data_IF_954366564416
#
_entry.id   IF_954366564416
#
_cell.length_a   1.000
_cell.length_b   1.000
_cell.length_c   1.000
_cell.angle_alpha   90.00
_cell.angle_beta   90.00
_cell.angle_gamma   90.00
#
_symmetry.space_group_name_H-M   'P 1'
#
loop_
_entity.id
_entity.type
_entity.pdbx_description
1 polymer ?
#
# COMPACT_ATOMS: atom_id res chain seq x y z
N UNK A 1 -10.76 4.15 -3.97
CA UNK A 1 -11.20 5.81 -3.60
C UNK A 1 -12.77 5.55 -3.03
N UNK A 2 -13.39 5.51 -1.83
CA UNK A 2 -15.06 5.63 -1.53
C UNK A 2 -15.62 6.48 -2.15
N UNK A 3 -16.47 5.91 -3.45
CA UNK A 3 -17.98 6.48 -3.54
C UNK A 3 -18.35 7.37 -2.88
N UNK A 4 -17.87 8.78 -2.57
CA UNK A 4 -18.38 9.39 -1.83
C UNK A 4 -19.79 10.15 -2.65
N UNK A 5 -20.89 9.87 -1.70
CA UNK A 5 -22.20 9.97 -2.46
C UNK A 5 -22.24 11.24 -3.46
N UNK A 6 -22.30 10.61 -4.84
CA UNK A 6 -22.67 12.13 -5.54
C UNK A 6 -21.20 12.68 -6.62
N UNK A 7 -20.31 11.30 -6.96
CA UNK A 7 -18.73 11.09 -7.84
C UNK A 7 -19.67 10.91 -9.08
N UNK A 8 -20.89 10.36 -9.11
CA UNK A 8 -21.15 10.33 -10.55
C UNK A 8 -21.22 11.73 -11.60
N UNK A 9 -20.94 12.96 -10.83
CA UNK A 9 -21.01 13.91 -11.49
C UNK A 9 -20.26 14.89 -11.36
N UNK A 10 -19.61 15.26 -12.56
CA UNK A 10 -18.11 16.19 -12.37
C UNK A 10 -18.73 17.34 -11.86
N UNK A 11 -17.83 18.00 -10.84
CA UNK A 11 -17.95 19.03 -10.05
C UNK A 11 -17.76 20.32 -10.80
N UNK A 12 -19.37 21.15 -10.82
CA UNK A 12 -19.36 22.43 -11.73
C UNK A 12 -18.30 23.45 -11.61
N UNK A 13 -17.52 23.51 -10.90
CA UNK A 13 -16.09 24.08 -10.57
C UNK A 13 -15.08 23.80 -11.63
N UNK A 14 -15.06 22.41 -12.23
CA UNK A 14 -14.08 21.56 -13.20
C UNK A 14 -14.56 22.31 -14.59
N UNK A 15 -13.50 22.92 -15.60
CA UNK A 15 -13.43 23.36 -16.70
C UNK A 15 -13.52 22.12 -17.55
N UNK A 16 -14.72 22.42 -18.81
CA UNK A 16 -15.34 21.50 -19.72
C UNK A 16 -13.70 21.09 -20.64
N UNK A 17 -12.89 21.80 -20.72
CA UNK A 17 -11.82 21.48 -21.37
C UNK A 17 -10.77 20.26 -20.95
N UNK A 18 -11.30 20.42 -19.61
CA UNK A 18 -10.28 19.77 -18.81
C UNK A 18 -10.31 18.16 -18.62
N UNK A 19 -11.80 18.54 -18.68
CA UNK A 19 -12.28 16.72 -18.41
C UNK A 19 -11.67 15.57 -19.42
N UNK A 20 -11.28 14.71 -19.17
CA UNK A 20 -10.41 13.31 -19.43
C UNK A 20 -11.70 12.55 -19.75
N UNK A 21 -11.18 11.09 -20.52
CA UNK A 21 -11.45 9.87 -20.36
C UNK A 21 -10.45 9.19 -20.54
N UNK A 22 -9.44 9.09 -19.53
CA UNK A 22 -7.72 8.94 -19.82
C UNK A 22 -8.01 7.01 -20.48
N UNK A 23 -8.77 6.86 -19.31
CA UNK A 23 -8.33 5.11 -18.91
C UNK A 23 -7.22 4.69 -18.22
N UNK A 24 -6.80 5.73 -17.73
CA UNK A 24 -5.12 5.73 -17.56
C UNK A 24 -5.30 4.35 -15.71
N UNK A 25 -6.14 3.64 -15.31
CA UNK A 25 -5.96 2.91 -14.65
C UNK A 25 -6.36 1.74 -14.87
N UNK A 26 -5.65 0.26 -15.61
CA UNK A 26 -5.84 -0.52 -16.06
C UNK A 26 -6.43 -0.75 -17.47
N UNK A 27 -6.50 0.23 -18.57
CA UNK A 27 -6.97 -0.15 -19.79
C UNK A 27 -5.88 -0.96 -20.77
N UNK A 28 -6.41 -1.20 -21.67
CA UNK A 28 -5.55 -2.43 -22.43
C UNK A 28 -4.34 -2.03 -22.98
N UNK A 29 -4.56 -0.78 -23.48
CA UNK A 29 -3.28 0.20 -24.31
C UNK A 29 -2.16 0.61 -22.88
N UNK A 30 -3.01 0.58 -21.98
CA UNK A 30 -1.84 1.04 -20.88
C UNK A 30 -1.71 -0.21 -20.25
N UNK A 31 -2.03 -1.55 -20.04
CA UNK A 31 -1.46 -2.64 -19.99
C UNK A 31 -0.45 -3.00 -20.52
N UNK A 32 -0.58 -3.11 -22.12
CA UNK A 32 0.56 -3.32 -22.97
C UNK A 32 1.47 -2.59 -23.42
N UNK A 33 1.59 -1.52 -22.70
CA UNK A 33 3.05 -0.61 -22.72
C UNK A 33 2.66 0.28 -21.99
N UNK A 34 2.69 0.42 -20.51
CA UNK A 34 2.66 1.59 -19.72
C UNK A 34 3.88 2.70 -20.07
N UNK A 35 4.83 2.50 -20.32
CA UNK A 35 5.99 3.50 -21.05
C UNK A 35 5.61 4.25 -21.84
N UNK A 36 5.21 4.06 -23.07
CA UNK A 36 4.65 4.78 -24.05
C UNK A 36 3.24 4.98 -24.06
N UNK A 37 2.20 4.68 -23.57
CA UNK A 37 1.49 5.48 -22.83
C UNK A 37 1.83 6.54 -22.03
N UNK A 38 2.33 6.84 -21.05
CA UNK A 38 2.51 7.91 -20.49
C UNK A 38 3.12 8.86 -21.11
N UNK A 39 3.85 8.19 -22.03
CA UNK A 39 4.83 9.50 -22.77
C UNK A 39 3.99 9.93 -23.82
N UNK A 40 2.97 9.52 -24.24
CA UNK A 40 1.77 9.85 -25.04
C UNK A 40 0.79 10.70 -24.80
N UNK A 41 0.39 10.51 -23.12
CA UNK A 41 0.00 11.24 -22.43
C UNK A 41 0.69 12.93 -22.18
N UNK A 42 1.79 12.75 -22.23
CA UNK A 42 2.84 14.08 -21.95
C UNK A 42 2.34 15.24 -22.93
N UNK A 43 2.46 14.51 -24.22
CA UNK A 43 2.00 15.16 -25.35
C UNK A 43 0.99 15.76 -25.69
N UNK A 44 -0.28 14.80 -25.68
CA UNK A 44 -1.70 15.31 -25.52
C UNK A 44 -2.27 15.87 -24.81
N UNK A 45 -2.36 15.66 -23.26
CA UNK A 45 -2.82 15.80 -22.31
C UNK A 45 -2.60 16.86 -21.59
N UNK A 46 -3.43 17.82 -20.98
CA UNK A 46 -2.81 19.55 -20.30
C UNK A 46 -1.73 18.92 -19.17
N UNK A 47 -1.08 19.13 -17.93
CA UNK A 47 -0.58 19.04 -17.11
C UNK A 47 -1.32 18.40 -15.95
N UNK A 48 -2.50 19.35 -15.66
CA UNK A 48 -3.47 19.00 -14.87
C UNK A 48 -4.82 18.64 -15.87
N UNK A 49 -5.51 17.83 -15.40
CA UNK A 49 -6.74 17.35 -16.03
C UNK A 49 -7.32 16.32 -15.02
N UNK A 50 -9.05 16.63 -14.98
CA UNK A 50 -10.15 15.66 -14.19
C UNK A 50 -10.48 14.37 -14.98
N UNK A 51 -9.72 13.18 -14.65
CA UNK A 51 -10.60 12.40 -15.65
C UNK A 51 -11.78 11.65 -14.93
N UNK A 52 -12.48 11.16 -15.76
CA UNK A 52 -13.95 10.40 -15.60
C UNK A 52 -13.32 9.22 -15.55
N UNK A 53 -13.49 8.02 -14.90
CA UNK A 53 -12.74 6.67 -14.91
C UNK A 53 -14.00 5.80 -14.08
N UNK A 54 -13.60 4.28 -14.65
CA UNK A 54 -14.28 3.58 -13.65
C UNK A 54 -13.88 3.30 -12.11
N UNK A 55 -13.32 4.02 -11.67
CA UNK A 55 -12.64 3.72 -10.19
C UNK A 55 -12.93 5.36 -9.70
N UNK A 56 -13.65 6.11 -10.64
CA UNK A 56 -13.83 7.61 -9.90
C UNK A 56 -13.62 8.36 -10.67
N UNK A 57 -14.00 9.34 -10.01
CA UNK A 57 -13.38 11.21 -10.69
C UNK A 57 -12.36 11.61 -9.70
N UNK A 58 -11.80 11.79 -10.77
CA UNK A 58 -10.14 12.31 -9.51
C UNK A 58 -9.34 13.73 -10.58
N UNK A 59 -8.89 14.53 -9.87
CA UNK A 59 -7.59 15.25 -10.79
C UNK A 59 -6.36 14.13 -11.02
N UNK A 60 -5.74 14.87 -11.99
CA UNK A 60 -4.72 13.62 -12.48
C UNK A 60 -3.35 14.79 -12.57
N UNK A 61 -1.98 14.76 -12.27
CA UNK A 61 -1.23 15.37 -12.49
C UNK A 61 0.21 14.61 -13.00
N UNK A 62 0.63 15.15 -14.56
CA UNK A 62 1.36 14.08 -15.23
C UNK A 62 3.01 14.60 -14.88
N UNK A 63 3.18 15.88 -14.69
CA UNK A 63 4.44 16.67 -14.32
C UNK A 63 4.56 16.40 -13.11
N UNK A 64 6.11 15.71 -13.00
CA UNK A 64 6.77 15.52 -11.86
C UNK A 64 6.31 16.45 -10.66
N UNK A 65 6.87 17.77 -11.06
CA UNK A 65 7.15 18.82 -10.24
C UNK A 65 5.50 19.28 -9.19
N UNK A 66 4.71 18.81 -10.58
CA UNK A 66 3.22 19.22 -9.97
C UNK A 66 2.70 18.56 -8.64
N UNK A 67 3.00 17.02 -8.96
CA UNK A 67 2.89 15.55 -8.37
C UNK A 67 4.07 15.60 -7.01
N UNK A 68 4.61 16.62 -6.94
CA UNK A 68 6.03 16.58 -5.90
C UNK A 68 5.51 17.65 -4.94
N UNK A 69 4.53 18.99 -5.83
CA UNK A 69 4.32 20.24 -5.46
C UNK A 69 3.55 19.31 -4.41
N UNK A 70 2.32 18.86 -4.97
CA UNK A 70 1.37 18.11 -4.13
C UNK A 70 1.58 17.13 -2.86
N UNK A 71 2.02 16.10 -3.22
CA UNK A 71 2.74 15.45 -1.50
C UNK A 71 3.60 16.10 -0.49
N UNK A 72 3.94 17.55 -0.97
CA UNK A 72 4.60 17.98 -0.06
C UNK A 72 4.04 19.32 0.68
N UNK A 73 2.42 19.38 0.24
CA UNK A 73 1.95 20.35 0.65
C UNK A 73 0.66 19.68 0.85
N UNK A 74 0.78 19.07 2.46
CA UNK A 74 -0.55 18.47 3.08
C UNK A 74 -1.39 19.64 3.28
N UNK A 75 -1.45 20.62 3.40
CA UNK A 75 -1.94 21.95 3.92
C UNK A 75 -3.13 22.47 2.76
N UNK A 76 -2.86 21.92 1.63
CA UNK A 76 -3.72 22.20 0.55
C UNK A 76 -4.32 19.98 0.27
N UNK A 77 -3.33 19.29 0.44
CA UNK A 77 -3.61 18.08 -0.05
C UNK A 77 -3.65 16.88 1.02
N UNK A 78 -4.86 16.95 1.09
CA UNK A 78 -4.78 15.97 2.32
C UNK A 78 -4.98 14.23 1.77
N UNK A 79 -4.73 12.96 2.63
CA UNK A 79 -4.27 11.99 2.81
C UNK A 79 -5.80 11.24 3.00
N UNK A 80 -6.55 11.67 3.61
CA UNK A 80 -8.10 10.85 4.27
C UNK A 80 -8.82 10.34 2.58
N UNK A 81 -8.84 9.30 3.02
CA UNK A 81 -9.43 8.15 1.80
C UNK A 81 -8.67 7.86 0.57
N UNK A 82 -6.92 8.11 0.55
CA UNK A 82 -5.83 8.26 -0.53
C UNK A 82 -5.76 6.34 -0.95
N UNK A 83 -5.95 5.53 -0.02
CA UNK A 83 -6.45 3.73 -0.46
C UNK A 83 -7.09 3.57 -1.63
N UNK A 84 -7.20 3.37 -2.43
CA UNK A 84 -8.02 2.71 -3.21
C UNK A 84 -9.09 1.26 -2.45
N UNK A 85 -8.88 1.13 -1.56
CA UNK A 85 -9.50 -0.42 -1.02
C UNK A 85 -11.40 -0.09 -0.02
N UNK A 86 -11.94 -0.87 -0.54
CA UNK A 86 -13.75 -0.91 -0.50
C UNK A 86 -12.55 -0.66 1.09
N UNK A 87 -13.96 0.09 1.72
CA UNK A 87 -14.30 0.39 3.41
C UNK A 87 -15.60 -0.47 4.20
N UNK A 88 -15.40 -0.95 5.00
CA UNK A 88 -17.01 -1.42 5.78
C UNK A 88 -17.14 -0.42 6.27
N UNK A 89 -18.52 0.27 6.09
CA UNK A 89 -19.12 0.93 7.22
C UNK A 89 -18.85 0.77 8.49
N UNK A 90 -19.09 -0.37 8.68
CA UNK A 90 -19.47 -1.01 10.02
C UNK A 90 -18.34 -1.24 10.82
N UNK A 91 -16.92 -1.50 10.12
CA UNK A 91 -15.37 -1.99 10.65
C UNK A 91 -14.65 -0.96 9.52
N UNK A 92 -14.39 0.31 10.40
CA UNK A 92 -13.34 1.09 9.91
C UNK A 92 -12.40 1.16 10.10
N UNK A 93 -11.76 0.16 8.91
CA UNK A 93 -9.98 0.03 8.67
C UNK A 93 -9.47 1.35 8.03
N UNK A 94 -8.14 1.94 8.97
CA UNK A 94 -7.71 3.16 8.19
C UNK A 94 -6.48 2.36 8.02
N UNK A 95 -5.85 3.34 6.88
CA UNK A 95 -4.45 2.62 6.87
C UNK A 95 -3.81 3.24 7.30
N UNK A 96 -3.43 3.06 8.57
CA UNK A 96 -2.41 4.39 9.37
C UNK A 96 -1.34 4.44 9.26
N UNK A 97 0.17 5.51 9.21
CA UNK A 97 -0.22 6.28 9.04
C UNK A 97 -0.40 7.03 7.58
N UNK A 98 -0.65 6.61 6.61
CA UNK A 98 -1.29 6.50 4.81
C UNK A 98 -2.80 7.35 5.13
N UNK A 99 -3.53 7.64 5.75
CA UNK A 99 -4.62 7.84 5.28
C UNK A 99 -4.63 9.05 6.65
N UNK A 100 -4.16 9.27 7.48
CA UNK A 100 -3.78 10.71 7.75
C UNK A 100 -3.15 11.70 7.97
N UNK A 101 -3.75 12.64 7.84
CA UNK A 101 -3.04 14.58 7.97
C UNK A 101 -2.18 14.81 9.34
N UNK A 102 -1.19 15.33 9.25
CA UNK A 102 -0.46 16.01 10.64
C UNK A 102 -1.39 16.80 11.06
N UNK A 103 -1.62 16.85 12.40
CA UNK A 103 -0.34 16.71 13.55
C UNK A 103 -0.75 15.44 13.88
N UNK A 104 -1.76 14.14 13.55
CA UNK A 104 -2.17 13.07 13.98
C UNK A 104 -1.16 12.27 13.25
N UNK A 105 -0.58 12.50 12.08
CA UNK A 105 0.36 11.56 11.09
C UNK A 105 1.86 11.51 11.96
N UNK A 106 1.96 12.09 12.66
CA UNK A 106 3.70 12.67 13.09
C UNK A 106 3.29 11.51 14.46
N UNK A 107 2.25 11.07 15.40
CA UNK A 107 2.25 10.46 16.52
C UNK A 107 2.27 9.15 15.66
N UNK A 108 1.60 8.39 14.77
CA UNK A 108 2.16 7.18 14.36
C UNK A 108 3.41 7.08 13.65
N UNK A 109 3.98 7.78 13.13
CA UNK A 109 5.13 8.18 12.64
C UNK A 109 6.10 8.01 13.34
N UNK A 110 6.23 8.60 14.64
CA UNK A 110 7.14 8.74 15.73
C UNK A 110 7.44 6.97 16.48
N UNK A 111 6.37 6.20 16.08
CA UNK A 111 6.06 5.12 16.10
C UNK A 111 7.28 3.66 15.46
N UNK A 112 6.83 4.29 14.38
CA UNK A 112 7.28 3.23 13.28
C UNK A 112 8.54 4.07 12.67
N UNK A 113 8.78 4.46 12.59
CA UNK A 113 9.87 5.57 11.97
C UNK A 113 10.97 4.88 13.00
N UNK A 114 11.35 4.87 13.92
CA UNK A 114 12.67 3.88 14.61
C UNK A 114 13.56 3.31 14.04
N UNK A 115 12.19 2.15 14.03
CA UNK A 115 12.29 0.73 12.79
C UNK A 115 12.61 0.49 11.01
N UNK A 116 12.87 1.95 10.80
CA UNK A 116 12.82 2.18 9.78
C UNK A 116 14.03 3.30 9.07
N UNK A 117 14.68 3.68 10.17
CA UNK A 117 15.79 4.29 10.03
C UNK A 117 16.70 3.64 9.32
N UNK A 118 17.88 4.68 8.04
CA UNK A 118 18.72 3.45 7.72
C UNK A 118 19.72 2.69 8.19
N UNK A 119 19.94 3.26 9.44
CA UNK A 119 20.84 2.22 10.54
C UNK A 119 19.59 0.72 11.03
N UNK A 120 18.58 1.09 11.54
CA UNK A 120 17.51 0.31 11.86
C UNK A 120 17.39 -0.74 10.23
N UNK A 121 18.09 -0.65 8.93
CA UNK A 121 17.55 -1.35 7.71
C UNK A 121 18.80 -2.01 8.01
N UNK A 122 20.27 -1.55 7.94
CA UNK A 122 21.50 -1.95 7.42
C UNK A 122 21.23 -3.52 8.40
N UNK A 123 20.52 -3.01 9.81
CA UNK A 123 20.66 -4.53 10.93
C UNK A 123 20.31 -5.50 10.35
N UNK A 124 19.25 -5.31 9.01
CA UNK A 124 18.52 -6.39 8.68
C UNK A 124 18.93 -7.01 7.84
N UNK A 125 20.73 -6.33 7.11
CA UNK A 125 21.17 -6.92 5.88
C UNK A 125 21.44 -8.29 5.83
N UNK A 126 21.89 -8.60 6.89
CA UNK A 126 22.25 -10.08 7.16
C UNK A 126 21.05 -10.83 7.34
N UNK A 127 20.53 -10.48 7.96
CA UNK A 127 19.00 -11.74 7.75
C UNK A 127 18.28 -11.48 6.60
N UNK A 128 18.39 -10.83 5.57
CA UNK A 128 17.55 -10.95 4.47
C UNK A 128 19.11 -11.78 3.39
N UNK A 129 19.76 -11.29 3.71
CA UNK A 129 20.79 -12.31 3.00
C UNK A 129 20.92 -13.48 3.02
N UNK A 130 20.50 -13.87 4.48
CA UNK A 130 20.21 -15.42 4.84
C UNK A 130 18.87 -15.86 4.42
N UNK A 131 18.15 -15.36 4.46
CA UNK A 131 16.70 -15.52 3.65
C UNK A 131 16.64 -15.68 2.35
N UNK A 132 17.75 -15.04 1.85
CA UNK A 132 18.00 -14.72 -0.10
C UNK A 132 18.25 -16.14 -0.36
N UNK A 133 19.40 -16.64 0.61
CA UNK A 133 20.42 -17.28 0.45
C UNK A 133 19.22 -19.07 0.42
N UNK A 134 18.83 -19.08 1.73
CA UNK A 134 17.66 -20.08 1.98
C UNK A 134 16.82 -20.14 0.48
N UNK A 135 16.06 -18.95 0.46
CA UNK A 135 14.82 -19.62 -0.90
C UNK A 135 16.36 -19.70 -2.51
N UNK A 136 17.42 -19.38 -2.41
CA UNK A 136 17.71 -19.64 -3.51
C UNK A 136 18.65 -21.05 -3.74
N UNK A 137 18.98 -21.94 -2.22
CA UNK A 137 19.52 -22.99 -1.98
C UNK A 137 17.93 -24.36 -2.66
N UNK A 138 16.98 -23.76 -1.89
CA UNK A 138 15.63 -24.07 -2.37
C UNK A 138 15.84 -24.87 -3.87
N UNK A 139 16.10 -24.14 -4.58
CA UNK A 139 15.71 -23.99 -6.23
C UNK A 139 17.03 -24.59 -7.23
N UNK A 140 18.49 -24.11 -6.20
CA UNK A 140 19.05 -24.39 -7.14
C UNK A 140 19.76 -25.63 -8.03
N UNK A 141 19.09 -26.32 -7.15
CA UNK A 141 19.83 -28.21 -7.71
C UNK A 141 18.84 -28.16 -9.31
N UNK A 142 17.66 -27.66 -9.23
CA UNK A 142 16.66 -27.90 -10.34
C UNK A 142 17.32 -27.37 -11.69
N UNK A 143 18.06 -26.17 -11.49
CA UNK A 143 19.02 -25.48 -12.52
C UNK A 143 17.82 -24.12 -13.32
N UNK A 144 16.58 -24.61 -13.61
CA UNK A 144 15.81 -23.12 -13.70
C UNK A 144 14.86 -23.50 -12.86
N UNK A 145 14.21 -22.24 -12.67
CA UNK A 145 12.50 -21.63 -11.56
C UNK A 145 11.77 -20.64 -11.76
N UNK A 146 10.56 -20.88 -11.80
CA UNK A 146 9.71 -19.82 -11.97
C UNK A 146 10.48 -18.74 -11.27
N UNK A 147 11.21 -17.48 -11.06
CA UNK A 147 11.82 -16.39 -10.04
C UNK A 147 10.72 -15.82 -9.47
N UNK A 148 9.78 -15.58 -10.06
CA UNK A 148 8.94 -14.48 -9.02
C UNK A 148 7.70 -15.51 -8.33
N UNK A 149 7.60 -16.79 -8.30
CA UNK A 149 7.11 -17.83 -7.49
C UNK A 149 7.83 -18.11 -6.38
N UNK A 150 9.34 -18.45 -6.70
CA UNK A 150 9.83 -18.73 -5.95
C UNK A 150 11.24 -17.94 -5.33
N UNK A 151 10.91 -16.98 -5.55
CA UNK A 151 12.07 -15.90 -4.70
C UNK A 151 11.32 -14.40 -4.74
N UNK A 152 11.13 -14.25 -6.12
CA UNK A 152 10.44 -12.68 -5.92
C UNK A 152 9.36 -12.53 -5.07
N UNK A 153 8.12 -13.16 -4.79
CA UNK A 153 7.73 -12.71 -3.83
C UNK A 153 7.51 -13.00 -2.04
N UNK A 154 8.52 -14.16 -2.13
CA UNK A 154 8.21 -14.67 -0.85
C UNK A 154 9.39 -13.68 -0.16
N UNK A 155 10.61 -13.03 -0.64
CA UNK A 155 11.69 -12.87 0.04
C UNK A 155 10.91 -11.51 0.80
N UNK A 156 10.42 -10.67 0.17
CA UNK A 156 9.76 -9.11 1.37
C UNK A 156 8.54 -9.58 2.16
N UNK A 157 8.34 -10.24 1.54
CA UNK A 157 6.93 -10.90 2.55
C UNK A 157 7.36 -11.68 4.08
N UNK A 158 8.72 -12.83 3.72
CA UNK A 158 9.44 -13.14 5.15
C UNK A 158 10.17 -11.55 5.74
N UNK A 159 10.72 -11.31 4.95
CA UNK A 159 11.24 -9.87 5.54
C UNK A 159 10.44 -9.06 6.58
N UNK A 160 9.38 -8.93 6.05
CA UNK A 160 8.09 -8.06 6.60
C UNK A 160 7.45 -9.25 7.68
N UNK A 161 7.40 -10.52 7.63
CA UNK A 161 7.19 -11.05 8.60
C UNK A 161 8.02 -10.97 9.98
N UNK A 162 9.37 -11.19 9.41
CA UNK A 162 10.24 -10.88 10.50
C UNK A 162 10.02 -9.77 10.98
N UNK A 163 9.94 -8.45 10.71
CA UNK A 163 10.21 -6.95 10.74
C UNK A 163 8.69 -7.14 12.01
N UNK A 164 7.68 -7.29 11.47
CA UNK A 164 6.54 -7.82 12.04
C UNK A 164 6.90 -8.47 13.57
N UNK A 165 7.22 -9.16 13.88
CA UNK A 165 7.48 -10.52 14.61
C UNK A 165 6.57 -11.58 14.07
N UNK A 166 6.38 -11.40 13.28
CA UNK A 166 5.10 -12.83 12.95
C UNK A 166 5.59 -13.87 12.61
N UNK A 167 4.87 -15.30 12.84
CA UNK A 167 5.36 -16.33 12.38
C UNK A 167 6.03 -16.77 10.83
N UNK A 168 6.87 -17.11 10.33
CA UNK A 168 7.36 -17.23 8.97
C UNK A 168 6.36 -18.63 8.32
N UNK A 169 5.86 -19.39 8.94
CA UNK A 169 4.66 -20.54 8.05
C UNK A 169 3.43 -19.70 7.85
N UNK A 170 3.53 -18.51 8.19
CA UNK A 170 2.47 -17.67 7.24
C UNK A 170 2.85 -17.25 6.00
N UNK A 171 4.04 -17.43 5.27
CA UNK A 171 4.51 -16.81 4.04
C UNK A 171 3.86 -16.98 2.79
N UNK A 172 2.72 -18.13 2.36
CA UNK A 172 2.16 -18.35 1.16
C UNK A 172 0.63 -17.73 1.67
N UNK A 173 0.44 -17.70 3.25
CA UNK A 173 -0.99 -17.35 3.48
C UNK A 173 -1.12 -16.03 3.34
N UNK A 174 0.24 -14.41 3.71
CA UNK A 174 0.69 -13.70 3.22
C UNK A 174 0.83 -13.04 2.13
N UNK A 175 1.44 -13.94 1.07
CA UNK A 175 1.67 -13.97 -0.58
C UNK A 175 0.00 -14.18 -0.98
N UNK A 176 -0.33 -14.78 -0.43
CA UNK A 176 -2.15 -14.95 -1.32
C UNK A 176 -2.98 -13.76 -0.79
N UNK A 177 -3.20 -12.95 0.40
CA UNK A 177 -3.61 -12.01 1.22
C UNK A 177 -2.98 -10.95 -0.06
N UNK A 178 -1.75 -10.69 -0.25
CA UNK A 178 -1.43 -9.50 -1.14
C UNK A 178 -1.94 -9.47 -2.55
N UNK A 179 -1.62 -10.95 -3.03
CA UNK A 179 -2.19 -11.05 -4.43
C UNK A 179 -3.42 -10.56 -4.42
N UNK A 180 -4.57 -11.12 -3.84
CA UNK A 180 -6.21 -10.96 -3.67
C UNK A 180 -6.66 -9.21 -3.26
N UNK A 181 -5.24 -8.55 -2.58
CA UNK A 181 -5.59 -7.23 -2.28
C UNK A 181 -5.00 -6.41 -3.38
N UNK A 182 -4.00 -6.81 -3.93
CA UNK A 182 -2.98 -5.70 -5.14
C UNK A 182 -3.58 -6.12 -6.69
N UNK A 183 -3.82 -7.02 -6.96
CA UNK A 183 -3.98 -7.73 -8.38
C UNK A 183 -5.48 -8.10 -8.45
N UNK A 184 -6.49 -8.02 -7.81
CA UNK A 184 -7.54 -8.42 -7.86
C UNK A 184 -8.18 -6.79 -8.17
N UNK A 185 -8.95 -7.27 -9.34
CA UNK A 185 -10.24 -6.20 -9.66
C UNK A 185 -11.42 -6.16 -8.67
N UNK A 186 -12.09 -7.59 -8.29
CA UNK A 186 -13.20 -8.04 -7.29
C UNK A 186 -13.37 -7.08 -6.62
N UNK A 187 -13.80 -5.90 -5.60
CA UNK A 187 -14.04 -5.16 -4.61
C UNK A 187 -14.66 -6.09 -3.43
N UNK A 188 -15.37 -6.83 -3.75
CA UNK A 188 -15.67 -7.99 -2.79
C UNK A 188 -14.78 -9.18 -2.65
N UNK A 189 -13.87 -9.43 -3.15
CA UNK A 189 -12.80 -9.79 -2.64
C UNK A 189 -11.78 -9.48 -2.03
N UNK A 190 -11.10 -8.19 -2.54
CA UNK A 190 -10.47 -7.15 -2.31
C UNK A 190 -11.19 -6.91 -0.55
N UNK A 191 -12.80 -6.47 -0.21
CA UNK A 191 -13.24 -6.47 1.06
C UNK A 191 -13.30 -7.73 2.02
N UNK A 192 -13.45 -8.91 1.66
CA UNK A 192 -13.32 -9.68 2.47
C UNK A 192 -12.08 -10.20 3.19
N UNK A 193 -10.57 -10.30 2.28
CA UNK A 193 -9.34 -10.01 2.02
C UNK A 193 -9.12 -9.15 3.34
N UNK A 194 -9.39 -7.85 3.00
CA UNK A 194 -9.10 -6.87 4.44
C UNK A 194 -9.44 -7.57 5.88
N UNK A 195 -10.62 -7.75 5.67
CA UNK A 195 -11.61 -8.31 6.71
C UNK A 195 -10.47 -9.58 7.50
N UNK A 196 -10.19 -10.39 6.62
CA UNK A 196 -9.41 -11.60 7.34
C UNK A 196 -8.34 -11.20 7.74
N UNK A 197 -7.45 -10.57 7.09
CA UNK A 197 -6.20 -9.26 7.42
C UNK A 197 -6.83 -9.02 8.68
N UNK A 198 -7.06 -8.12 8.81
CA UNK A 198 -7.73 -7.30 10.28
C UNK A 198 -8.07 -8.16 11.33
N UNK A 199 -8.85 -9.66 11.19
CA UNK A 199 -9.04 -10.74 12.32
C UNK A 199 -7.78 -10.77 12.78
N UNK A 200 -6.83 -11.39 12.03
CA UNK A 200 -5.49 -11.69 12.30
C UNK A 200 -4.20 -11.37 13.05
N UNK A 201 -4.77 -9.75 12.35
CA UNK A 201 -4.22 -8.84 13.31
C UNK A 201 -4.41 -8.59 14.78
N UNK A 202 -5.80 -8.06 14.99
CA UNK A 202 -5.97 -8.12 15.98
C UNK A 202 -5.76 -9.49 16.88
N UNK A 203 -5.82 -10.79 16.65
CA UNK A 203 -5.51 -12.02 17.28
C UNK A 203 -4.04 -11.51 17.80
N UNK A 204 -3.19 -11.24 16.66
CA UNK A 204 -1.69 -11.00 16.70
C UNK A 204 -1.11 -9.88 17.67
N UNK A 205 -1.49 -8.78 17.95
CA UNK A 205 -1.32 -7.78 18.63
C UNK A 205 -2.18 -8.23 20.20
N UNK A 206 -3.41 -8.75 20.41
CA UNK A 206 -3.42 -9.30 21.48
C UNK A 206 -2.60 -10.21 21.79
N UNK A 207 -1.83 -11.53 21.37
CA UNK A 207 -0.74 -11.69 22.00
C UNK A 207 0.28 -11.24 22.17
N UNK A 208 0.64 -10.24 21.19
CA UNK A 208 1.78 -9.37 21.44
C UNK A 208 1.66 -8.62 22.63
N UNK A 209 0.84 -7.92 23.16
CA UNK A 209 0.40 -7.13 24.14
C UNK A 209 1.01 -8.41 25.05
N UNK A 210 0.42 -9.44 25.09
CA UNK A 210 0.83 -10.75 26.56
C UNK A 210 1.41 -11.15 26.45
N UNK A 211 2.63 -11.12 25.63
CA UNK A 211 3.97 -11.56 25.53
C UNK A 211 4.69 -10.86 24.38
N UNK A 212 5.33 -9.49 24.29
CA UNK A 212 5.75 -8.72 23.95
C UNK A 212 7.84 -9.40 23.43
N UNK A 213 7.65 -9.21 21.67
CA UNK A 213 9.13 -9.37 21.71
C UNK A 213 9.48 -7.95 20.62
N UNK A 214 10.55 -8.43 20.51
CA UNK A 214 11.59 -7.41 19.60
C UNK A 214 10.96 -6.60 18.24
N UNK A 215 9.48 -7.60 17.75
CA UNK A 215 8.69 -6.93 16.66
C UNK A 215 7.99 -5.80 16.64
N UNK A 216 7.66 -5.11 15.39
CA UNK A 216 6.62 -3.83 15.06
C UNK A 216 6.01 -3.88 15.08
N UNK A 217 5.13 -4.89 15.93
CA UNK A 217 3.16 -4.97 16.50
C UNK A 217 3.52 -4.70 18.11
N UNK A 218 4.53 -5.80 18.83
CA UNK A 218 5.12 -5.37 20.25
C UNK A 218 5.18 -4.20 20.43
N UNK A 219 5.99 -3.17 19.52
CA UNK A 219 6.21 -1.89 19.92
C UNK A 219 4.94 -0.84 19.89
N UNK A 220 4.21 -1.09 18.63
CA UNK A 220 3.14 -0.82 18.68
C UNK A 220 2.36 -1.18 19.58
N UNK A 221 1.76 -1.71 20.24
CA UNK A 221 1.13 -2.25 21.45
C UNK A 221 1.26 -1.73 22.64
N UNK A 222 2.73 -1.75 22.74
CA UNK A 222 3.78 -1.09 23.71
C UNK A 222 3.55 0.87 23.89
N UNK A 223 3.34 0.93 22.77
CA UNK A 223 3.20 2.41 22.64
C UNK A 223 1.81 2.73 23.06
N UNK A 224 0.75 2.08 22.72
CA UNK A 224 -0.78 2.10 22.91
C UNK A 224 -0.61 2.37 24.52
N UNK A 225 -0.19 1.10 25.04
CA UNK A 225 -0.47 1.36 26.26
C UNK A 225 0.80 2.12 27.42
N UNK A 226 1.36 2.81 26.90
CA UNK A 226 1.90 4.07 27.55
C UNK A 226 1.34 5.33 27.28
N UNK A 227 0.12 5.18 27.06
CA UNK A 227 -0.99 6.28 26.43
C UNK A 227 0.00 6.90 25.44
N UNK A 228 0.89 6.96 24.71
CA UNK A 228 1.20 7.87 23.06
C UNK A 228 -0.03 8.24 21.95
N UNK A 229 -1.37 8.73 22.63
CA UNK A 229 -1.79 9.37 21.99
C UNK A 229 -1.39 10.37 20.77
#
# INVERSE_FOLDING_TARGET
FPRLAGMDQVPPHVPPELIRSSGLTFGPEFLANPHAFMAGMHQIFPPIYYDVGPFGNAWQLIKHEDALFALRHAEYFGNEGATPFPRDPDDYFYFLPIEIDPPEHRKYRNIVDPVLTPQAVLRLEERIRALANDLIDNVIDQGECEFDEAFGRPLPVLVFLDLMGLPRDMCDTFVEWAMALLHSNDRAIMGATLKTIGDYLKVAIAEKTANPDDGLISRIALAEQAGAD
#
